data_IF_119929693971
#
_entry.id   IF_119929693971
#
_cell.length_a   1.000
_cell.length_b   1.000
_cell.length_c   1.000
_cell.angle_alpha   90.00
_cell.angle_beta   90.00
_cell.angle_gamma   90.00
#
_symmetry.space_group_name_H-M   'P 1'
#
loop_
_entity.id
_entity.type
_entity.pdbx_description
1 polymer ?
#
# COMPACT_ATOMS: atom_id res chain seq x y z
N UNK A 1 -13.78 19.17 22.48
CA UNK A 1 -13.00 19.03 21.03
C UNK A 1 -14.48 19.88 20.16
N UNK A 2 -13.82 20.83 19.48
CA UNK A 2 -15.31 21.16 18.51
C UNK A 2 -14.89 20.24 17.30
N UNK A 3 -16.24 19.67 16.81
CA UNK A 3 -15.67 18.81 15.12
C UNK A 3 -15.32 20.13 14.24
N UNK A 4 -14.42 19.69 14.07
CA UNK A 4 -14.02 20.79 12.58
C UNK A 4 -14.29 19.75 11.70
N UNK A 5 -15.00 20.50 10.58
CA UNK A 5 -15.15 19.33 9.45
C UNK A 5 -14.06 18.69 8.98
N UNK A 6 -13.74 17.45 8.62
CA UNK A 6 -12.57 17.10 8.02
C UNK A 6 -12.28 17.36 6.90
N UNK A 7 -11.27 18.80 6.36
CA UNK A 7 -10.83 19.30 5.43
C UNK A 7 -10.23 17.55 4.39
N UNK A 8 -10.68 17.28 3.65
CA UNK A 8 -9.73 15.85 3.23
C UNK A 8 -9.21 16.36 1.44
N UNK A 9 -7.75 16.50 1.70
CA UNK A 9 -7.23 17.02 0.87
C UNK A 9 -6.79 16.24 -0.50
N UNK A 10 -7.42 16.83 -1.54
CA UNK A 10 -7.03 15.75 -2.62
C UNK A 10 -5.20 16.09 -3.42
N UNK A 11 -4.49 15.34 -3.20
CA UNK A 11 -3.20 15.24 -4.28
C UNK A 11 -2.99 14.61 -5.43
N UNK A 12 -2.29 15.58 -6.37
CA UNK A 12 -2.90 14.69 -7.92
C UNK A 12 -0.71 15.10 -8.32
N UNK A 13 0.06 14.44 -9.17
CA UNK A 13 0.62 13.98 -9.83
C UNK A 13 0.54 14.22 -11.46
N UNK A 14 1.06 15.51 -12.32
CA UNK A 14 0.89 15.73 -13.95
C UNK A 14 1.61 15.52 -14.18
N UNK A 15 2.49 14.28 -15.22
CA UNK A 15 3.32 14.13 -16.37
C UNK A 15 4.83 14.11 -15.28
N UNK A 16 5.36 13.82 -13.85
CA UNK A 16 6.39 13.94 -13.52
C UNK A 16 7.50 13.51 -13.84
N UNK A 17 8.32 14.17 -13.93
CA UNK A 17 10.15 13.58 -14.36
C UNK A 17 11.17 13.98 -13.07
N UNK A 18 11.55 13.26 -12.87
CA UNK A 18 12.88 13.18 -12.12
C UNK A 18 14.30 12.87 -12.80
N UNK A 19 15.31 13.70 -13.28
CA UNK A 19 16.06 12.90 -13.88
C UNK A 19 17.99 13.66 -13.21
N UNK A 20 18.67 12.84 -12.93
CA UNK A 20 19.52 13.48 -12.66
C UNK A 20 20.73 13.38 -13.41
N UNK A 21 21.69 13.87 -13.50
CA UNK A 21 22.82 14.70 -15.08
C UNK A 21 22.89 15.69 -14.87
N UNK A 22 23.97 15.83 -16.24
CA UNK A 22 24.72 17.24 -16.69
C UNK A 22 23.30 18.12 -17.33
N UNK A 23 22.66 17.24 -18.36
CA UNK A 23 21.71 17.99 -19.35
C UNK A 23 20.20 17.34 -18.72
N UNK A 24 19.38 17.14 -17.56
CA UNK A 24 18.15 16.76 -17.34
C UNK A 24 17.36 17.04 -18.17
N UNK A 25 16.89 18.29 -18.88
CA UNK A 25 16.30 18.93 -19.92
C UNK A 25 16.20 18.28 -21.20
N UNK A 26 17.05 18.33 -21.47
CA UNK A 26 17.21 17.41 -22.81
C UNK A 26 17.01 15.93 -22.36
N UNK A 27 17.14 14.85 -21.43
CA UNK A 27 17.05 13.88 -21.36
C UNK A 27 15.32 13.72 -21.22
N UNK A 28 14.63 14.38 -20.29
CA UNK A 28 13.31 14.05 -20.48
C UNK A 28 12.57 14.35 -21.76
N UNK A 29 13.33 15.40 -22.62
CA UNK A 29 12.62 15.52 -24.09
C UNK A 29 13.01 14.17 -24.94
N UNK A 30 14.39 13.52 -24.77
CA UNK A 30 14.52 11.84 -25.08
C UNK A 30 13.60 10.73 -24.52
N UNK A 31 13.24 11.63 -23.09
CA UNK A 31 12.32 10.33 -22.59
C UNK A 31 11.13 10.32 -23.59
N UNK A 32 10.53 11.64 -23.82
CA UNK A 32 9.05 12.29 -24.24
C UNK A 32 9.12 11.70 -26.01
N UNK A 33 10.19 11.69 -26.43
CA UNK A 33 10.69 11.04 -27.57
C UNK A 33 10.73 9.40 -27.94
N UNK A 34 10.88 8.56 -27.31
CA UNK A 34 10.92 7.32 -26.64
C UNK A 34 11.95 6.81 -26.12
N UNK A 35 12.62 7.59 -25.74
CA UNK A 35 14.43 6.72 -26.05
C UNK A 35 14.05 5.95 -24.51
N UNK A 36 14.74 4.98 -24.54
CA UNK A 36 14.62 4.21 -22.97
C UNK A 36 15.69 4.83 -21.98
N UNK A 37 15.32 4.05 -20.96
CA UNK A 37 16.14 4.70 -19.55
C UNK A 37 17.90 4.33 -19.70
N UNK A 38 17.94 2.81 -19.80
CA UNK A 38 18.90 2.57 -20.40
C UNK A 38 20.29 3.07 -21.10
N UNK A 39 19.54 3.70 -22.00
CA UNK A 39 20.61 4.45 -23.06
C UNK A 39 21.06 5.69 -21.98
N UNK A 40 20.44 6.32 -21.57
CA UNK A 40 20.30 7.50 -20.79
C UNK A 40 21.55 7.37 -20.01
N UNK A 41 21.66 5.94 -19.14
CA UNK A 41 22.54 5.65 -18.14
C UNK A 41 23.50 5.13 -18.71
N UNK A 42 23.81 5.00 -19.55
CA UNK A 42 25.16 5.12 -20.81
C UNK A 42 25.75 6.41 -20.66
N UNK A 43 24.85 7.20 -20.59
CA UNK A 43 25.46 9.04 -20.89
C UNK A 43 25.71 9.40 -19.93
N UNK A 44 25.87 8.65 -18.51
CA UNK A 44 25.87 9.20 -17.24
C UNK A 44 24.51 9.87 -16.75
N UNK A 45 23.57 9.90 -16.81
CA UNK A 45 21.91 10.33 -16.26
C UNK A 45 21.30 9.09 -16.44
N UNK A 46 20.65 9.85 -15.08
CA UNK A 46 19.76 8.41 -14.26
C UNK A 46 18.54 9.32 -14.09
N UNK A 47 17.52 8.63 -14.86
CA UNK A 47 15.83 9.04 -14.92
C UNK A 47 15.37 8.38 -13.74
N UNK A 48 15.06 8.97 -12.72
CA UNK A 48 14.69 7.79 -11.77
C UNK A 48 13.18 8.17 -11.64
N UNK A 49 12.06 8.87 -11.81
CA UNK A 49 10.65 9.06 -12.00
C UNK A 49 10.89 9.17 -13.94
N UNK A 50 9.61 8.50 -13.97
CA UNK A 50 9.20 8.90 -15.46
C UNK A 50 7.97 9.00 -15.97
N UNK A 51 7.31 10.07 -16.32
CA UNK A 51 5.32 10.58 -16.83
C UNK A 51 4.89 9.71 -15.73
N UNK A 52 5.26 10.09 -14.27
CA UNK A 52 4.73 9.65 -13.70
C UNK A 52 2.69 10.61 -13.09
N UNK A 53 1.91 9.93 -13.68
CA UNK A 53 0.83 10.79 -13.26
C UNK A 53 -0.24 9.95 -12.46
N UNK A 54 -0.91 10.78 -11.68
CA UNK A 54 -2.11 9.87 -10.57
C UNK A 54 -2.56 11.14 -9.91
N UNK A 55 -3.81 11.10 -9.02
CA UNK A 55 -4.67 11.26 -8.45
C UNK A 55 -5.05 10.40 -7.47
N UNK A 56 -4.61 11.07 -6.26
CA UNK A 56 -4.98 10.69 -4.65
C UNK A 56 -5.98 11.21 -4.48
N UNK A 57 -7.21 10.30 -4.19
CA UNK A 57 -8.57 10.95 -3.69
C UNK A 57 -8.65 11.09 -2.05
N UNK A 58 -9.77 12.29 -1.52
CA UNK A 58 -9.17 12.33 -0.25
C UNK A 58 -9.62 11.16 0.64
N UNK A 59 -9.04 10.86 1.69
CA UNK A 59 -9.26 9.88 2.58
C UNK A 59 -8.85 8.41 2.19
N UNK A 60 -8.37 8.68 1.11
CA UNK A 60 -7.33 7.11 0.54
C UNK A 60 -6.17 7.20 0.66
N UNK A 61 -6.03 6.20 1.36
CA UNK A 61 -4.56 5.56 1.72
C UNK A 61 -4.10 4.82 -0.17
N UNK A 62 -3.12 5.31 -0.55
CA UNK A 62 -2.71 5.35 -1.81
C UNK A 62 -0.67 4.63 -1.52
N UNK A 63 -0.78 3.68 -2.17
CA UNK A 63 0.23 2.74 -1.74
C UNK A 63 1.03 2.89 -2.79
N UNK A 64 2.44 3.34 -3.26
CA UNK A 64 3.10 2.97 -4.36
C UNK A 64 3.81 2.16 -3.84
N UNK A 65 4.24 0.97 -4.44
CA UNK A 65 4.80 -0.10 -4.60
C UNK A 65 6.18 -0.31 -5.81
N UNK A 66 7.10 -1.43 -4.91
CA UNK A 66 8.05 -1.49 -6.74
C UNK A 66 9.26 -2.12 -5.54
N UNK A 67 10.71 -2.55 -6.65
CA UNK A 67 11.16 -3.02 -5.44
C UNK A 67 12.45 -1.77 -5.49
N UNK A 68 13.50 -1.91 -4.96
CA UNK A 68 14.60 -0.99 -4.59
C UNK A 68 14.78 -0.43 -6.09
N UNK A 69 15.00 1.51 -5.97
CA UNK A 69 15.73 1.81 -7.46
C UNK A 69 14.42 2.29 -8.04
N UNK A 70 13.41 1.50 -8.00
CA UNK A 70 12.36 1.89 -8.80
C UNK A 70 12.01 3.36 -8.79
N UNK A 71 12.64 3.74 -8.09
CA UNK A 71 11.78 5.74 -8.21
C UNK A 71 10.45 5.68 -6.85
N UNK A 72 10.03 5.38 -6.20
CA UNK A 72 9.58 5.80 -4.92
C UNK A 72 9.76 6.92 -3.86
N UNK A 73 10.56 6.69 -3.76
CA UNK A 73 11.38 7.65 -2.17
C UNK A 73 11.49 9.06 -3.47
N UNK A 74 11.63 9.12 -4.24
CA UNK A 74 11.83 10.08 -5.23
C UNK A 74 10.90 10.59 -5.18
N UNK A 75 10.15 10.14 -6.10
CA UNK A 75 8.48 10.40 -6.02
C UNK A 75 7.88 11.29 -4.95
N UNK A 76 7.84 10.47 -3.96
CA UNK A 76 7.35 10.78 -2.58
C UNK A 76 7.70 12.26 -1.85
N UNK A 77 9.01 12.35 -2.57
CA UNK A 77 10.00 13.75 -2.21
C UNK A 77 10.00 14.86 -2.92
N UNK A 78 9.36 14.55 -4.52
CA UNK A 78 8.60 15.58 -5.42
C UNK A 78 7.30 16.09 -5.10
N UNK A 79 6.71 14.87 -4.37
CA UNK A 79 5.42 14.85 -3.82
C UNK A 79 5.50 16.11 -2.77
N UNK A 80 6.06 16.18 -1.72
CA UNK A 80 6.43 16.79 -0.89
C UNK A 80 6.99 18.34 -1.19
N UNK A 81 7.60 18.55 -2.43
CA UNK A 81 8.12 19.57 -2.71
C UNK A 81 9.77 19.44 -2.06
N UNK A 82 10.05 18.28 -1.71
CA UNK A 82 11.64 18.14 -1.03
C UNK A 82 12.58 18.08 -1.97
N UNK A 83 12.46 17.78 -2.89
CA UNK A 83 12.83 17.34 -4.29
C UNK A 83 12.19 18.56 -5.32
N UNK A 84 12.87 19.21 -6.31
CA UNK A 84 11.70 19.86 -7.53
C UNK A 84 11.98 18.77 -8.55
N UNK A 85 10.79 18.43 -9.12
CA UNK A 85 10.83 17.93 -10.38
C UNK A 85 11.33 18.35 -11.47
N UNK A 86 11.99 17.51 -12.36
CA UNK A 86 12.66 18.02 -13.72
C UNK A 86 11.46 18.54 -14.60
N UNK A 87 10.40 18.22 -14.71
CA UNK A 87 9.32 18.34 -15.80
C UNK A 87 8.09 17.64 -14.84
N UNK A 88 6.83 17.89 -15.13
CA UNK A 88 5.35 18.10 -14.46
C UNK A 88 5.20 18.74 -13.39
N UNK A 89 4.39 18.05 -12.84
CA UNK A 89 3.31 19.54 -11.61
C UNK A 89 3.19 18.82 -10.43
N UNK A 90 3.15 18.72 -9.45
CA UNK A 90 2.23 18.62 -7.87
C UNK A 90 1.00 19.87 -7.54
N UNK A 91 0.11 19.14 -7.65
CA UNK A 91 -1.25 19.77 -7.42
C UNK A 91 -1.45 19.79 -6.00
N UNK A 92 -2.17 20.28 -4.76
CA UNK A 92 -2.43 20.04 -3.50
C UNK A 92 -4.09 21.16 -3.53
N UNK A 93 -4.95 20.43 -3.63
CA UNK A 93 -5.98 20.81 -3.59
C UNK A 93 -6.38 21.96 -4.97
N UNK A 94 -5.92 21.44 -5.74
CA UNK A 94 -5.54 22.35 -7.40
C UNK A 94 -4.67 23.33 -7.08
N UNK A 95 -3.92 23.49 -5.77
CA UNK A 95 -2.76 24.59 -5.95
C UNK A 95 -1.72 23.87 -6.31
N UNK A 96 -0.89 24.00 -7.55
CA UNK A 96 0.41 24.46 -7.49
C UNK A 96 1.66 24.23 -7.01
N UNK A 97 1.80 23.18 -6.42
CA UNK A 97 3.41 22.97 -5.37
C UNK A 97 4.62 23.58 -6.01
N UNK A 98 4.63 23.15 -7.41
CA UNK A 98 6.02 23.28 -8.04
C UNK A 98 6.37 24.71 -8.32
N UNK A 99 4.98 25.41 -8.57
CA UNK A 99 5.37 26.66 -8.60
C UNK A 99 5.46 27.63 -7.67
N UNK A 100 5.80 27.28 -6.19
CA UNK A 100 5.26 28.04 -4.83
C UNK A 100 6.50 28.75 -4.80
N UNK A 101 6.81 29.88 -4.32
CA UNK A 101 7.74 30.57 -3.72
C UNK A 101 8.32 29.80 -2.79
N UNK A 102 9.69 29.38 -2.29
CA UNK A 102 9.71 28.47 -0.80
C UNK A 102 9.13 29.02 0.32
N UNK A 103 9.02 30.06 0.51
CA UNK A 103 8.18 30.78 1.74
C UNK A 103 7.08 29.93 1.84
N UNK A 104 6.20 29.94 0.68
CA UNK A 104 4.62 29.38 0.62
C UNK A 104 4.66 28.06 0.67
N UNK A 105 5.89 27.26 -0.03
CA UNK A 105 5.96 25.76 0.19
C UNK A 105 6.24 25.60 1.61
N UNK A 106 7.22 26.36 2.51
CA UNK A 106 7.28 25.69 3.54
C UNK A 106 6.30 26.54 4.55
N UNK A 107 5.21 27.35 4.28
CA UNK A 107 4.02 26.77 4.88
C UNK A 107 2.65 26.19 5.04
N UNK A 108 3.13 25.68 3.15
CA UNK A 108 1.94 24.56 2.87
C UNK A 108 2.83 22.95 3.65
N UNK A 109 3.97 22.63 3.74
CA UNK A 109 4.19 21.67 4.72
C UNK A 109 4.31 21.75 6.22
N UNK A 110 4.75 23.04 6.05
CA UNK A 110 4.30 23.58 7.92
C UNK A 110 3.07 22.81 8.52
N UNK A 111 1.59 23.22 7.79
CA UNK A 111 0.22 23.01 7.78
C UNK A 111 -0.09 22.21 7.61
N UNK A 112 0.01 21.33 6.19
CA UNK A 112 -0.90 20.27 5.34
C UNK A 112 -0.24 19.48 5.05
N UNK A 113 1.04 19.30 5.60
CA UNK A 113 1.98 17.52 5.05
C UNK A 113 2.64 17.48 6.13
N UNK A 114 2.58 16.47 6.28
CA UNK A 114 3.62 15.78 7.49
C UNK A 114 3.87 14.43 6.60
N UNK A 115 5.33 13.90 7.26
CA UNK A 115 5.95 12.80 6.52
C UNK A 115 6.58 12.33 7.37
N UNK A 116 6.41 11.01 7.00
CA UNK A 116 7.04 9.60 8.39
C UNK A 116 8.14 9.07 7.44
N UNK A 117 9.42 9.18 7.82
CA UNK A 117 10.34 9.03 7.28
C UNK A 117 10.65 7.48 7.56
N UNK A 118 11.64 6.62 6.52
CA UNK A 118 11.78 5.66 6.99
C UNK A 118 12.85 4.64 8.26
N UNK A 119 13.82 5.70 8.25
CA UNK A 119 14.60 5.96 9.66
C UNK A 119 14.18 7.21 10.54
N UNK A 120 13.31 6.95 11.94
CA UNK A 120 13.14 7.51 12.65
C UNK A 120 13.11 9.16 12.84
N UNK A 121 14.41 9.29 12.71
CA UNK A 121 14.61 10.98 12.27
C UNK A 121 13.99 11.66 13.49
N UNK A 122 14.45 10.81 14.62
CA UNK A 122 14.02 11.53 15.98
C UNK A 122 15.17 12.19 16.22
N UNK A 123 15.08 13.39 16.90
CA UNK A 123 16.30 14.14 17.06
C UNK A 123 16.62 13.80 18.76
N UNK A 124 17.94 12.87 18.51
CA UNK A 124 18.13 12.55 19.99
C UNK A 124 19.15 13.66 21.26
N UNK A 125 18.78 14.43 21.00
CA UNK A 125 19.17 15.61 22.03
C UNK A 125 17.72 16.45 22.58
N UNK A 126 16.67 15.72 22.19
CA UNK A 126 15.17 16.14 22.64
C UNK A 126 14.32 14.68 23.00
N UNK A 127 13.20 15.23 24.35
CA UNK A 127 12.54 14.51 24.82
C UNK A 127 11.61 13.77 23.86
N UNK A 128 10.95 12.68 24.00
CA UNK A 128 9.86 12.41 23.24
C UNK A 128 8.76 13.15 22.97
N UNK A 129 8.30 13.98 24.03
CA UNK A 129 7.24 14.97 23.63
C UNK A 129 7.50 16.09 23.01
N UNK A 130 8.93 16.35 22.89
CA UNK A 130 9.32 17.50 22.56
C UNK A 130 10.03 16.88 20.90
N UNK A 131 10.37 15.97 20.36
CA UNK A 131 10.05 15.29 18.67
C UNK A 131 8.57 15.56 18.60
N UNK A 132 7.69 14.80 19.12
CA UNK A 132 6.09 15.01 18.98
C UNK A 132 5.45 16.47 18.82
N UNK A 133 6.21 17.45 19.76
CA UNK A 133 5.88 19.18 19.69
C UNK A 133 6.50 19.67 18.59
N UNK A 134 7.35 18.80 17.92
CA UNK A 134 8.72 20.20 16.79
C UNK A 134 8.26 20.48 16.05
N UNK A 135 6.62 20.17 15.51
CA UNK A 135 6.22 20.24 14.07
C UNK A 135 5.17 21.94 14.73
N UNK A 136 5.01 21.88 15.84
CA UNK A 136 3.96 22.83 16.15
C UNK A 136 4.91 23.72 16.73
N UNK A 137 5.75 23.56 17.42
CA UNK A 137 7.13 25.09 17.34
C UNK A 137 7.27 25.40 16.34
N UNK A 138 7.96 24.80 15.08
CA UNK A 138 8.60 25.12 13.80
C UNK A 138 6.82 26.17 13.36
N UNK A 139 5.85 25.70 13.62
CA UNK A 139 4.23 26.61 13.17
C UNK A 139 4.27 28.13 14.26
N UNK A 140 4.92 28.50 15.15
CA UNK A 140 4.86 28.97 16.22
C UNK A 140 3.81 28.93 17.14
N UNK A 141 3.34 27.36 17.59
CA UNK A 141 2.09 27.44 18.57
C UNK A 141 2.73 27.74 20.02
N UNK A 142 1.92 28.06 20.66
CA UNK A 142 2.33 28.79 22.14
C UNK A 142 2.76 27.07 22.82
N UNK A 143 3.63 27.24 23.82
CA UNK A 143 4.18 25.77 24.58
C UNK A 143 3.16 25.25 25.20
N UNK A 144 2.42 25.57 25.57
CA UNK A 144 1.48 25.06 26.63
C UNK A 144 0.34 24.07 25.47
N UNK A 145 0.13 24.44 24.82
CA UNK A 145 -0.67 24.04 23.66
C UNK A 145 -0.03 23.27 22.49
N UNK A 146 1.33 23.17 22.03
CA UNK A 146 1.83 22.39 21.57
C UNK A 146 2.32 21.38 22.39
N UNK A 147 2.75 21.67 24.05
CA UNK A 147 2.66 20.41 24.59
C UNK A 147 1.90 19.36 25.09
N UNK A 148 0.69 19.92 25.10
CA UNK A 148 -0.74 18.71 25.07
C UNK A 148 -1.19 18.41 23.65
N UNK A 149 -1.54 18.82 22.81
CA UNK A 149 -1.68 18.39 21.27
C UNK A 149 -0.49 17.14 21.00
N UNK A 150 0.46 17.20 21.30
CA UNK A 150 1.90 16.53 21.56
C UNK A 150 1.64 14.73 22.54
N UNK A 151 0.85 15.58 23.73
CA UNK A 151 0.72 14.56 24.38
C UNK A 151 -0.41 13.74 24.16
N UNK A 152 -1.51 14.48 23.21
CA UNK A 152 -2.60 13.65 22.91
C UNK A 152 -2.41 13.01 21.95
N UNK A 153 -1.60 13.32 21.08
CA UNK A 153 -0.46 12.81 19.65
C UNK A 153 0.28 11.11 20.16
N UNK A 154 0.86 11.37 21.62
CA UNK A 154 1.54 10.27 22.09
C UNK A 154 0.67 9.25 22.59
N UNK A 155 -0.60 9.22 23.11
CA UNK A 155 -1.60 8.76 23.84
C UNK A 155 -2.21 7.59 22.63
N UNK A 156 -2.91 8.58 21.67
CA UNK A 156 -3.57 7.66 20.30
C UNK A 156 -2.53 7.04 19.33
N UNK A 157 -1.20 7.21 19.68
CA UNK A 157 0.11 5.98 19.57
C UNK A 157 0.38 5.00 20.58
N UNK A 158 -0.31 5.21 21.66
CA UNK A 158 -0.40 3.84 22.67
C UNK A 158 0.83 4.58 23.39
N UNK A 159 1.77 5.50 22.98
CA UNK A 159 2.95 5.75 24.31
C UNK A 159 2.65 6.83 25.10
N UNK A 160 1.23 6.55 25.98
CA UNK A 160 0.74 7.02 27.12
C UNK A 160 2.30 7.38 28.61
N UNK A 161 2.56 7.78 28.78
CA UNK A 161 3.72 7.86 30.28
C UNK A 161 4.80 7.42 29.05
N UNK A 162 5.59 8.32 28.49
CA UNK A 162 6.69 7.77 27.49
C UNK A 162 6.76 9.28 27.03
N UNK A 163 6.32 10.35 27.45
CA UNK A 163 6.40 11.78 26.87
C UNK A 163 7.93 11.98 27.83
N UNK A 164 8.91 11.85 28.78
CA UNK A 164 9.88 12.14 29.08
C UNK A 164 11.00 11.93 29.24
N UNK A 165 10.55 10.48 28.13
CA UNK A 165 11.36 9.78 27.61
C UNK A 165 12.76 10.33 26.63
N UNK A 166 13.62 9.70 26.37
CA UNK A 166 14.43 9.99 25.23
C UNK A 166 14.54 8.30 24.12
N UNK A 167 14.64 9.12 23.06
CA UNK A 167 14.82 8.05 21.74
C UNK A 167 15.39 7.12 22.17
N UNK A 168 17.04 6.82 22.77
CA UNK A 168 17.65 5.83 23.01
C UNK A 168 17.17 4.83 23.61
N UNK A 169 15.86 5.25 24.74
CA UNK A 169 15.59 4.61 25.74
C UNK A 169 14.35 3.76 25.46
N UNK A 170 13.44 4.33 23.76
CA UNK A 170 12.92 3.38 23.24
C UNK A 170 13.30 2.31 22.02
N UNK A 171 12.05 1.05 21.98
CA UNK A 171 12.50 -0.18 21.24
C UNK A 171 12.52 0.48 19.91
N UNK A 172 12.72 0.09 18.44
CA UNK A 172 12.29 0.88 17.31
C UNK A 172 11.11 0.75 16.88
N UNK A 173 10.02 0.12 17.18
CA UNK A 173 8.92 0.20 17.20
C UNK A 173 7.93 1.32 18.11
N UNK A 174 8.84 1.82 19.11
CA UNK A 174 7.94 2.66 20.11
C UNK A 174 8.61 4.44 18.93
N UNK A 175 9.83 4.35 18.73
CA UNK A 175 10.54 4.97 18.06
C UNK A 175 10.00 5.50 17.01
N UNK A 176 9.18 4.29 15.92
CA UNK A 176 8.62 4.49 14.81
C UNK A 176 6.90 5.45 16.03
N UNK A 177 6.60 4.78 16.59
CA UNK A 177 5.33 5.56 17.09
C UNK A 177 5.31 6.70 17.01
N UNK A 178 6.59 7.24 18.21
CA UNK A 178 7.19 8.53 18.04
C UNK A 178 6.88 9.60 16.92
N UNK A 179 7.63 8.81 15.76
CA UNK A 179 7.45 9.54 14.54
C UNK A 179 6.32 9.90 13.82
N UNK A 180 5.36 8.92 13.88
CA UNK A 180 3.74 8.92 13.69
C UNK A 180 2.81 9.90 14.39
N UNK A 181 3.34 9.87 15.64
CA UNK A 181 2.83 10.86 17.07
C UNK A 181 3.33 12.24 16.51
N UNK A 182 4.62 12.80 15.72
CA UNK A 182 4.66 13.79 15.25
C UNK A 182 3.84 14.30 14.06
N UNK A 183 3.94 13.71 13.45
CA UNK A 183 3.08 13.65 12.18
C UNK A 183 1.39 13.90 12.51
N UNK A 184 0.75 13.57 13.68
CA UNK A 184 -0.56 13.76 14.17
C UNK A 184 -0.39 14.89 14.70
N UNK A 185 0.33 14.93 15.25
CA UNK A 185 0.50 16.24 16.49
C UNK A 185 -0.13 17.61 15.67
N UNK A 186 0.72 17.78 14.77
CA UNK A 186 0.49 19.11 13.56
C UNK A 186 -0.85 19.20 12.80
N UNK A 187 -1.95 17.66 12.80
CA UNK A 187 -3.30 17.69 12.20
C UNK A 187 -3.26 17.98 10.87
N UNK A 188 -2.06 17.72 9.99
CA UNK A 188 -1.84 17.78 8.87
C UNK A 188 -2.88 17.22 8.01
N UNK A 189 -3.09 17.55 6.62
CA UNK A 189 -4.35 16.77 5.86
C UNK A 189 -3.73 15.84 4.85
N UNK A 190 -2.52 15.51 4.57
CA UNK A 190 -1.72 14.39 4.22
C UNK A 190 -0.78 14.39 5.02
N UNK A 191 -0.81 12.40 4.83
CA UNK A 191 0.50 12.18 5.56
C UNK A 191 1.34 11.11 4.43
N UNK A 192 2.45 11.52 3.97
CA UNK A 192 3.91 10.87 3.63
C UNK A 192 4.48 10.20 4.09
N UNK A 193 4.68 8.73 3.73
CA UNK A 193 5.00 7.67 4.53
C UNK A 193 5.95 6.96 3.50
N UNK A 194 7.06 6.89 3.53
CA UNK A 194 8.58 6.84 2.84
C UNK A 194 9.13 5.23 3.94
N UNK A 195 8.68 3.83 3.58
CA UNK A 195 8.93 2.84 3.47
C UNK A 195 9.16 2.51 5.27
N UNK A 196 7.75 3.29 6.24
CA UNK A 196 7.83 3.53 7.69
C UNK A 196 7.69 2.17 8.12
N UNK A 197 7.08 1.05 7.81
CA UNK A 197 7.36 -0.06 8.69
C UNK A 197 8.22 -1.57 8.20
N UNK A 198 9.68 -0.87 7.01
CA UNK A 198 10.04 -1.89 6.61
C UNK A 198 11.33 -2.29 7.65
N UNK A 199 11.86 -1.69 8.59
CA UNK A 199 12.93 -1.43 9.48
C UNK A 199 12.65 -2.07 10.90
N UNK A 200 11.29 -2.90 11.05
CA UNK A 200 10.45 -3.48 11.80
C UNK A 200 10.28 -5.15 12.21
N UNK A 201 10.50 -5.44 12.97
CA UNK A 201 10.26 -7.07 12.90
C UNK A 201 8.68 -7.63 13.02
N UNK A 202 8.41 -8.63 12.21
CA UNK A 202 6.59 -8.87 11.54
C UNK A 202 5.65 -8.66 12.50
N UNK A 203 6.02 -9.22 14.34
CA UNK A 203 5.13 -8.30 15.33
C UNK A 203 4.49 -7.23 15.47
N UNK A 204 5.84 -5.80 15.65
CA UNK A 204 4.86 -5.44 15.95
C UNK A 204 4.83 -3.97 14.42
N UNK A 205 5.30 -4.48 13.27
CA UNK A 205 4.35 -3.72 11.86
C UNK A 205 3.57 -4.39 11.67
N UNK A 206 2.80 -5.57 12.59
CA UNK A 206 1.58 -5.34 11.93
C UNK A 206 0.62 -4.53 12.70
N UNK A 207 1.21 -5.12 14.51
CA UNK A 207 0.30 -4.03 15.09
C UNK A 207 0.42 -1.94 14.88
N UNK A 208 1.44 -1.74 14.40
CA UNK A 208 2.09 -0.51 13.42
C UNK A 208 0.64 -0.75 12.36
N UNK A 209 0.53 -1.26 11.32
CA UNK A 209 -0.56 -1.75 10.24
C UNK A 209 -1.43 -1.12 10.88
N UNK A 210 -2.00 -1.93 12.12
CA UNK A 210 -3.42 -2.12 12.46
C UNK A 210 -3.50 -0.59 13.53
N UNK A 211 -2.87 -0.12 13.63
CA UNK A 211 -2.89 1.50 14.18
C UNK A 211 -2.98 2.12 13.09
N UNK A 212 -2.33 2.45 12.46
CA UNK A 212 -2.55 3.38 11.13
C UNK A 212 -4.19 3.25 10.51
N UNK A 213 -4.74 1.90 10.33
CA UNK A 213 -5.88 1.86 9.71
C UNK A 213 -6.87 2.18 10.78
N UNK A 214 -6.84 2.25 12.15
CA UNK A 214 -7.28 2.51 13.27
C UNK A 214 -7.54 3.87 12.80
N UNK A 215 -6.52 4.79 13.02
CA UNK A 215 -6.43 5.98 13.08
C UNK A 215 -6.92 6.78 11.54
N UNK A 216 -7.02 5.61 10.71
CA UNK A 216 -7.55 6.39 9.03
C UNK A 216 -8.69 6.40 9.18
N UNK A 217 -9.61 5.22 9.82
CA UNK A 217 -10.95 5.28 10.12
C UNK A 217 -11.22 6.46 10.92
N UNK A 218 -10.79 6.70 12.02
CA UNK A 218 -11.38 7.73 12.93
C UNK A 218 -10.78 9.36 12.12
N UNK A 219 -9.77 9.84 11.91
CA UNK A 219 -9.15 11.16 11.69
C UNK A 219 -9.43 11.33 9.75
N UNK A 220 -9.53 10.06 8.90
CA UNK A 220 -10.01 10.16 7.32
C UNK A 220 -8.64 11.04 6.72
N UNK A 221 -7.80 10.91 7.23
CA UNK A 221 -6.33 12.06 6.14
C UNK A 221 -6.20 11.14 4.84
N UNK A 222 -5.82 11.86 4.28
CA UNK A 222 -5.23 11.26 2.99
C UNK A 222 -3.66 10.67 3.22
N UNK A 223 -3.47 9.68 2.70
CA UNK A 223 -2.16 8.65 3.27
C UNK A 223 -1.54 8.32 1.93
N UNK A 224 -0.28 8.56 1.58
CA UNK A 224 0.95 8.22 0.58
C UNK A 224 1.78 7.36 1.21
N UNK A 225 1.16 6.01 0.91
CA UNK A 225 2.29 5.35 1.72
C UNK A 225 3.26 4.14 0.59
N UNK A 226 4.51 4.18 1.01
CA UNK A 226 5.67 3.89 -0.09
C UNK A 226 5.92 2.32 0.74
N UNK A 227 5.94 1.38 0.12
CA UNK A 227 6.53 -0.14 0.63
C UNK A 227 7.07 -0.96 -0.15
N UNK A 228 7.77 -1.97 -0.36
CA UNK A 228 8.54 -2.73 -1.17
C UNK A 228 8.05 -4.04 -1.02
N UNK A 229 6.57 -4.18 0.36
CA UNK A 229 6.26 -4.88 0.48
C UNK A 229 4.69 -5.39 -0.01
N UNK A 230 4.50 -6.64 -0.69
CA UNK A 230 3.34 -6.60 -0.97
C UNK A 230 2.15 -6.92 -0.52
N UNK A 231 2.24 -7.69 0.77
CA UNK A 231 1.16 -7.88 1.55
C UNK A 231 0.73 -6.46 2.46
N UNK A 232 1.56 -5.54 2.69
CA UNK A 232 1.50 -4.62 3.46
C UNK A 232 0.74 -3.86 2.27
N UNK A 233 1.08 -3.47 1.29
CA UNK A 233 0.33 -2.54 -0.02
C UNK A 233 -1.08 -3.06 -0.08
N UNK A 234 -1.44 -4.60 -0.07
CA UNK A 234 -2.79 -5.17 -0.05
C UNK A 234 -3.40 -4.84 0.96
N UNK A 235 -3.30 -5.12 2.40
CA UNK A 235 -3.42 -4.45 3.81
C UNK A 235 -4.09 -3.52 3.69
N UNK A 236 -3.12 -2.19 3.49
CA UNK A 236 -3.26 -1.04 3.53
C UNK A 236 -4.08 0.00 2.28
N UNK A 237 -3.90 -0.63 1.49
CA UNK A 237 -4.08 0.31 0.28
C UNK A 237 -5.41 0.14 -0.27
N UNK A 238 -6.18 1.42 -0.22
CA UNK A 238 -7.45 1.78 -1.34
C UNK A 238 -6.84 1.45 -2.84
N UNK A 239 -5.88 1.83 -3.28
CA UNK A 239 -5.37 2.00 -4.52
C UNK A 239 -3.78 1.83 -4.68
N UNK A 240 -3.38 1.04 -5.31
CA UNK A 240 -1.73 0.28 -5.33
C UNK A 240 -1.59 1.25 -6.99
N UNK A 241 -0.06 1.93 -6.88
CA UNK A 241 0.62 2.21 -7.81
C UNK A 241 1.72 1.50 -7.77
N UNK A 242 1.61 0.62 -8.71
CA UNK A 242 3.45 -0.19 -8.98
C UNK A 242 3.88 0.31 -9.68
N UNK A 243 5.29 0.71 -9.27
CA UNK A 243 6.25 1.01 -10.27
C UNK A 243 7.29 0.44 -10.53
N UNK A 244 8.14 0.63 -12.05
CA UNK A 244 9.21 -0.17 -12.09
C UNK A 244 10.12 0.53 -12.77
N UNK A 245 11.30 0.99 -12.77
CA UNK A 245 12.31 1.63 -13.85
C UNK A 245 12.09 2.94 -14.48
N UNK A 246 11.38 3.59 -12.57
CA UNK A 246 11.06 4.84 -13.13
C UNK A 246 9.52 4.93 -12.98
N UNK A 247 8.93 4.19 -13.60
CA UNK A 247 7.55 4.42 -14.53
C UNK A 247 6.42 3.87 -13.89
N UNK A 248 5.35 3.92 -13.41
CA UNK A 248 4.10 3.86 -12.95
C UNK A 248 3.64 2.67 -14.10
N UNK A 249 3.63 1.05 -13.92
CA UNK A 249 3.35 0.21 -15.19
C UNK A 249 1.91 0.05 -14.68
N UNK A 250 1.38 0.14 -13.19
CA UNK A 250 -0.03 -0.47 -13.39
C UNK A 250 -0.41 0.69 -12.12
N UNK A 251 -1.75 0.79 -12.34
CA UNK A 251 -2.36 1.45 -11.18
C UNK A 251 -3.84 0.88 -11.19
N UNK A 252 -3.99 0.66 -9.76
CA UNK A 252 -5.72 -0.21 -9.48
C UNK A 252 -6.05 -0.24 -8.32
N UNK A 253 -7.07 -0.86 -7.59
CA UNK A 253 -7.16 -1.51 -6.87
C UNK A 253 -6.31 -2.19 -6.33
N UNK A 254 -6.88 -3.23 -4.76
CA UNK A 254 -5.90 -4.59 -4.58
C UNK A 254 -6.26 -5.32 -5.17
N UNK A 255 -8.00 -5.62 -5.65
CA UNK A 255 -8.27 -6.61 -6.47
C UNK A 255 -7.72 -6.39 -7.88
N UNK A 256 -7.91 -5.44 -8.76
CA UNK A 256 -7.13 -4.90 -9.83
C UNK A 256 -5.96 -6.04 -10.45
N UNK A 257 -5.04 -5.36 -9.47
CA UNK A 257 -3.68 -5.68 -9.24
C UNK A 257 -3.30 -7.30 -9.39
N UNK A 258 -4.21 -8.11 -8.34
CA UNK A 258 -4.04 -9.83 -8.31
C UNK A 258 -4.73 -10.22 -9.15
N UNK A 259 -6.33 -10.17 -9.77
CA UNK A 259 -6.99 -10.71 -10.81
C UNK A 259 -6.50 -10.33 -12.10
N UNK A 260 -5.59 -9.12 -12.39
CA UNK A 260 -5.64 -8.11 -13.70
C UNK A 260 -4.50 -7.67 -13.83
N UNK A 261 -3.22 -8.60 -12.94
CA UNK A 261 -1.66 -7.96 -14.04
C UNK A 261 -1.26 -7.52 -14.72
N UNK A 262 -1.29 -5.99 -15.08
CA UNK A 262 -0.40 -5.76 -16.28
C UNK A 262 0.60 -6.40 -16.51
N UNK A 263 1.56 -6.99 -17.29
CA UNK A 263 2.46 -7.52 -18.09
C UNK A 263 2.95 -8.81 -16.82
N UNK A 264 4.04 -9.21 -17.65
CA UNK A 264 5.20 -10.60 -16.74
C UNK A 264 5.51 -9.90 -14.77
N UNK A 265 6.14 -8.25 -14.86
CA UNK A 265 6.40 -7.62 -13.91
C UNK A 265 5.76 -7.86 -12.89
N UNK A 266 4.39 -7.09 -12.92
CA UNK A 266 3.41 -7.08 -11.98
C UNK A 266 2.62 -8.49 -11.64
N UNK A 267 2.87 -9.44 -12.32
CA UNK A 267 2.10 -11.04 -12.41
C UNK A 267 3.54 -12.39 -11.33
N UNK A 268 4.62 -11.53 -11.60
CA UNK A 268 5.99 -11.89 -10.97
C UNK A 268 5.64 -11.42 -9.52
N UNK A 269 5.33 -10.08 -8.87
CA UNK A 269 5.08 -9.49 -7.59
C UNK A 269 4.20 -10.24 -7.19
N UNK A 270 3.05 -10.67 -7.38
CA UNK A 270 1.77 -10.91 -6.96
C UNK A 270 1.68 -12.92 -6.53
N UNK A 271 2.69 -13.57 -7.40
CA UNK A 271 2.72 -14.85 -7.02
C UNK A 271 2.65 -15.37 -5.62
N UNK A 272 3.90 -14.75 -4.61
CA UNK A 272 3.30 -15.35 -3.13
C UNK A 272 2.51 -14.59 -2.42
N UNK A 273 1.45 -13.88 -2.55
CA UNK A 273 0.57 -12.94 -1.80
C UNK A 273 -0.29 -13.79 -1.80
N UNK A 274 -0.88 -14.13 -0.28
CA UNK A 274 -2.31 -14.95 -0.16
C UNK A 274 -3.36 -14.07 -0.57
N UNK A 275 -3.64 -14.07 -1.76
CA UNK A 275 -5.10 -14.13 -2.61
C UNK A 275 -6.67 -14.18 -1.13
N UNK A 276 -6.27 -15.07 -0.63
CA UNK A 276 -7.78 -15.45 0.23
C UNK A 276 -7.96 -14.38 1.01
N UNK A 277 -6.95 -13.33 1.61
CA UNK A 277 -7.19 -12.13 2.32
C UNK A 277 -7.83 -11.15 2.02
N UNK A 278 -7.71 -11.00 0.64
CA UNK A 278 -7.49 -9.74 -0.37
C UNK A 278 -8.86 -9.80 -0.97
N UNK A 279 -9.06 -10.59 -1.56
CA UNK A 279 -10.06 -10.92 -2.61
C UNK A 279 -11.58 -11.36 -1.86
N UNK A 280 -12.34 -10.34 -2.53
CA UNK A 280 -14.03 -10.74 -2.00
C UNK A 280 -14.31 -11.90 -2.40
N UNK A 281 -15.75 -11.90 -1.47
CA UNK A 281 -16.59 -12.89 -2.54
C UNK A 281 -17.36 -12.27 -3.36
N UNK A 282 -17.62 -11.18 -3.80
CA UNK A 282 -17.75 -10.69 -5.20
C UNK A 282 -16.93 -10.91 -6.06
N UNK A 283 -15.56 -10.94 -6.11
CA UNK A 283 -14.11 -11.26 -7.31
C UNK A 283 -14.74 -12.90 -7.48
N UNK A 284 -14.86 -13.52 -6.60
CA UNK A 284 -15.15 -14.89 -6.86
C UNK A 284 -16.40 -15.46 -7.30
N UNK A 285 -17.14 -14.76 -7.02
CA UNK A 285 -19.11 -15.64 -7.11
C UNK A 285 -18.99 -15.97 -9.12
N UNK A 286 -20.21 -16.87 -9.23
CA UNK A 286 -20.62 -16.94 -10.14
C UNK A 286 -22.41 -16.46 -10.20
N UNK A 287 -22.05 -16.18 -11.58
CA UNK A 287 -24.20 -16.43 -11.96
C UNK A 287 -24.49 -16.98 -11.07
N UNK A 288 -25.96 -16.46 -10.25
CA UNK A 288 -26.79 -17.69 -9.92
C UNK A 288 -27.37 -18.73 -10.64
N UNK A 289 -26.43 -20.11 -10.49
CA UNK A 289 -26.77 -21.26 -11.40
C UNK A 289 -28.39 -21.90 -11.42
N UNK A 290 -29.40 -21.63 -10.40
CA UNK A 290 -30.34 -22.06 -9.77
C UNK A 290 -31.18 -20.77 -9.97
N UNK A 291 -32.69 -20.82 -10.23
CA UNK A 291 -34.05 -19.66 -9.06
C UNK A 291 -33.80 -19.99 -7.70
N UNK A 292 -33.61 -21.57 -6.80
CA UNK A 292 -33.38 -21.77 -5.56
C UNK A 292 -32.23 -21.70 -5.14
N UNK A 293 -30.70 -21.05 -5.84
CA UNK A 293 -29.65 -21.10 -4.99
C UNK A 293 -30.09 -19.76 -4.10
N UNK A 294 -29.82 -19.98 -2.71
CA UNK A 294 -30.06 -19.41 -1.38
C UNK A 294 -31.25 -19.45 -0.79
N UNK A 295 -32.15 -20.41 -1.37
CA UNK A 295 -33.58 -20.28 -0.59
C UNK A 295 -33.69 -21.28 0.63
N UNK A 296 -32.38 -22.19 0.75
CA UNK A 296 -32.40 -21.94 2.54
C UNK A 296 -31.42 -21.29 3.06
N UNK A 297 -32.38 -21.46 4.85
CA UNK A 297 -32.34 -20.66 6.40
C UNK A 297 -30.39 -21.00 6.09
N UNK A 298 -29.46 -21.21 5.24
CA UNK A 298 -27.93 -21.53 5.69
C UNK A 298 -27.59 -20.04 5.29
N UNK A 299 -26.57 -20.28 6.24
CA UNK A 299 -25.53 -18.84 6.13
C UNK A 299 -25.55 -18.26 5.18
N UNK A 300 -25.85 -17.32 4.77
CA UNK A 300 -24.98 -16.29 3.65
C UNK A 300 -24.22 -15.14 3.73
N UNK A 301 -23.43 -14.78 2.98
CA UNK A 301 -22.53 -13.85 3.22
C UNK A 301 -22.42 -12.85 2.72
N UNK A 302 -22.16 -11.28 2.74
CA UNK A 302 -21.99 -10.41 2.01
C UNK A 302 -21.21 -9.84 0.81
N UNK A 303 -21.04 -9.12 -0.44
CA UNK A 303 -20.15 -9.29 -1.54
C UNK A 303 -18.67 -8.75 -1.17
N UNK A 304 -18.39 -7.71 -0.11
CA UNK A 304 -17.51 -7.60 0.79
C UNK A 304 -16.60 -8.66 1.50
N UNK A 305 -17.38 -9.88 1.90
CA UNK A 305 -16.41 -10.87 2.70
C UNK A 305 -15.31 -11.55 1.95
N UNK A 306 -14.26 -11.56 2.90
CA UNK A 306 -13.03 -12.40 2.17
C UNK A 306 -12.85 -13.70 2.09
N UNK A 307 -12.63 -14.19 1.04
CA UNK A 307 -12.49 -15.36 0.34
C UNK A 307 -11.92 -16.33 1.86
N UNK A 308 -10.82 -15.91 2.87
CA UNK A 308 -10.80 -16.42 4.42
C UNK A 308 -11.73 -17.46 4.73
N UNK A 309 -12.78 -16.16 5.07
CA UNK A 309 -14.14 -15.67 5.65
C UNK A 309 -14.89 -16.98 5.06
N UNK A 310 -15.29 -16.91 3.79
CA UNK A 310 -16.15 -17.33 3.07
C UNK A 310 -15.76 -18.82 2.78
N UNK A 311 -14.28 -19.67 3.03
CA UNK A 311 -13.87 -20.85 2.95
C UNK A 311 -14.44 -21.17 4.47
N UNK A 312 -14.49 -20.75 5.07
CA UNK A 312 -14.87 -21.17 6.77
C UNK A 312 -16.39 -21.17 7.04
N UNK A 313 -16.99 -20.36 6.49
CA UNK A 313 -18.55 -20.39 5.94
C UNK A 313 -18.93 -21.63 4.92
N UNK A 314 -18.22 -21.70 3.65
CA UNK A 314 -18.22 -23.09 2.94
C UNK A 314 -18.13 -24.23 3.70
N UNK A 315 -17.23 -23.83 4.23
CA UNK A 315 -17.02 -25.76 5.58
C UNK A 315 -17.76 -26.04 6.25
N UNK A 316 -19.23 -24.91 6.28
CA UNK A 316 -20.34 -25.58 6.94
C UNK A 316 -21.69 -26.29 6.57
N UNK A 317 -21.26 -25.51 5.20
CA UNK A 317 -22.85 -26.21 4.33
C UNK A 317 -22.19 -27.03 3.18
N UNK A 318 -22.55 -28.73 2.72
CA UNK A 318 -23.05 -28.54 1.69
C UNK A 318 -22.91 -28.42 0.21
N UNK A 319 -23.35 -26.91 -0.07
CA UNK A 319 -23.91 -26.57 -1.21
C UNK A 319 -23.45 -25.23 -1.35
N UNK A 320 -23.08 -24.36 -2.58
CA UNK A 320 -22.67 -23.18 -2.67
C UNK A 320 -23.10 -22.24 -1.83
N UNK A 321 -22.44 -21.52 -1.39
CA UNK A 321 -22.49 -20.11 -0.67
C UNK A 321 -23.33 -18.84 -1.49
N UNK A 322 -24.29 -18.53 -1.17
CA UNK A 322 -25.39 -17.18 -1.42
C UNK A 322 -24.39 -16.32 -1.42
N UNK A 323 -24.07 -15.39 -1.76
CA UNK A 323 -23.66 -13.63 -1.61
C UNK A 323 -25.20 -13.38 -2.03
N UNK A 324 -24.57 -12.55 -1.05
CA UNK A 324 -26.26 -11.24 -0.84
C UNK A 324 -25.97 -9.95 -0.51
N UNK A 325 -26.62 -8.81 -1.49
CA UNK A 325 -26.85 -7.82 -1.58
C UNK A 325 -26.90 -7.51 0.19
N UNK A 326 -27.01 -6.07 0.55
CA UNK A 326 -27.37 -5.48 1.73
C UNK A 326 -29.02 -5.31 1.48
N UNK A 327 -29.81 -5.62 0.39
CA UNK A 327 -31.62 -5.31 0.10
C UNK A 327 -31.80 -6.84 0.24
N UNK A 328 -30.95 -7.93 1.03
CA UNK A 328 -30.85 -9.39 0.87
C UNK A 328 -31.43 -9.98 -0.68
N UNK A 329 -31.04 -9.55 -1.77
CA UNK A 329 -31.55 -10.40 -2.64
C UNK A 329 -29.81 -11.25 -3.19
N UNK A 330 -30.14 -12.22 -3.72
CA UNK A 330 -28.83 -12.94 -4.05
C UNK A 330 -28.28 -12.16 -5.41
N UNK A 331 -26.84 -12.10 -5.50
CA UNK A 331 -25.78 -11.43 -6.74
C UNK A 331 -25.44 -12.36 -7.01
N UNK A 332 -24.76 -13.57 -6.29
CA UNK A 332 -24.13 -14.75 -6.88
C UNK A 332 -24.19 -15.79 -6.29
N UNK A 333 -23.62 -17.01 -6.35
CA UNK A 333 -22.97 -18.08 -5.87
C UNK A 333 -21.70 -18.55 -5.96
N UNK A 334 -21.03 -18.88 -4.85
CA UNK A 334 -19.17 -19.44 -4.43
C UNK A 334 -20.22 -21.11 -4.62
N UNK A 335 -19.48 -21.50 -5.44
CA UNK A 335 -19.27 -23.01 -5.38
C UNK A 335 -17.76 -23.39 -4.80
N UNK A 336 -18.38 -24.54 -3.69
CA UNK A 336 -16.93 -25.15 -3.08
C UNK A 336 -15.86 -25.28 -3.98
N UNK A 337 -15.51 -25.87 -5.48
CA UNK A 337 -14.95 -26.47 -6.10
C UNK A 337 -14.54 -24.91 -6.67
N UNK A 338 -14.75 -23.75 -6.70
CA UNK A 338 -14.56 -22.62 -7.25
C UNK A 338 -13.20 -22.06 -6.34
N UNK A 339 -13.95 -22.31 -4.99
CA UNK A 339 -13.08 -21.75 -3.98
C UNK A 339 -11.65 -22.92 -3.71
N UNK A 340 -11.37 -23.87 -3.85
CA UNK A 340 -10.88 -24.67 -3.58
C UNK A 340 -9.83 -24.72 -4.75
N UNK A 341 -9.93 -24.17 -5.70
CA UNK A 341 -9.29 -24.17 -7.33
C UNK A 341 -8.61 -22.48 -6.84
N UNK A 342 -9.33 -22.08 -7.13
CA UNK A 342 -8.91 -20.22 -6.51
C UNK A 342 -7.59 -20.43 -5.28
N UNK A 343 -8.09 -21.21 -3.90
CA UNK A 343 -6.91 -21.28 -2.94
C UNK A 343 -5.48 -22.06 -3.18
N UNK A 344 -6.02 -22.81 -4.38
CA UNK A 344 -4.89 -23.53 -4.97
C UNK A 344 -4.15 -23.04 -6.22
N UNK A 345 -4.56 -21.95 -5.97
CA UNK A 345 -3.86 -21.11 -7.21
C UNK A 345 -4.31 -21.15 -8.82
N UNK A 346 -5.32 -22.03 -9.05
CA UNK A 346 -5.94 -22.40 -10.39
C UNK A 346 -7.21 -21.49 -10.62
N UNK A 347 -6.51 -20.62 -11.68
CA UNK A 347 -8.06 -20.02 -12.08
C UNK A 347 -9.10 -20.46 -12.81
N UNK A 348 -9.13 -21.73 -13.25
CA UNK A 348 -9.97 -22.51 -14.00
C UNK A 348 -10.35 -23.55 -13.15
N UNK A 349 -11.11 -23.71 -12.57
CA UNK A 349 -12.09 -24.86 -12.30
C UNK A 349 -11.37 -25.96 -13.72
N UNK A 350 -10.77 -26.95 -13.47
CA UNK A 350 -10.53 -28.04 -14.80
C UNK A 350 -12.32 -28.99 -14.35
N UNK A 351 -12.52 -28.85 -15.50
CA UNK A 351 -14.47 -29.38 -15.56
C UNK A 351 -15.06 -30.35 -14.81
N UNK A 352 -16.26 -30.27 -15.16
CA UNK A 352 -16.46 -31.43 -14.04
C UNK A 352 -15.83 -32.99 -13.81
N UNK A 353 -15.47 -33.20 -12.85
CA UNK A 353 -14.94 -34.08 -12.32
C UNK A 353 -15.29 -35.48 -13.17
N UNK A 354 -14.90 -36.41 -13.75
CA UNK A 354 -15.26 -37.28 -14.68
C UNK A 354 -15.55 -38.42 -13.73
N UNK A 355 -16.97 -39.16 -13.75
CA UNK A 355 -17.61 -39.84 -13.02
C UNK A 355 -16.63 -40.79 -12.55
N UNK A 356 -16.15 -41.37 -11.65
CA UNK A 356 -15.35 -42.27 -11.03
C UNK A 356 -15.15 -43.68 -11.83
N UNK A 357 -15.88 -43.98 -12.66
CA UNK A 357 -15.94 -45.25 -13.61
C UNK A 357 -14.86 -45.23 -15.27
N UNK A 358 -15.37 -44.18 -15.31
CA UNK A 358 -13.82 -44.04 -17.16
C UNK A 358 -12.62 -43.37 -16.93
N UNK A 359 -11.92 -42.71 -15.83
CA UNK A 359 -11.25 -42.58 -16.06
C UNK A 359 -9.75 -43.56 -15.79
N UNK A 360 -9.04 -43.90 -17.25
CA UNK A 360 -7.78 -44.65 -16.77
C UNK A 360 -6.97 -44.08 -16.27
N UNK A 361 -6.17 -45.00 -15.04
CA UNK A 361 -5.60 -44.91 -14.03
C UNK A 361 -4.26 -43.89 -14.83
N UNK A 362 -4.15 -42.52 -14.14
CA UNK A 362 -3.25 -41.95 -14.43
C UNK A 362 -1.52 -42.14 -14.04
N UNK A 363 -1.09 -42.08 -14.95
CA UNK A 363 0.45 -42.67 -14.40
C UNK A 363 1.15 -41.86 -13.11
N UNK A 364 1.69 -42.80 -12.45
CA UNK A 364 2.46 -42.35 -11.33
C UNK A 364 2.85 -41.42 -11.47
N UNK A 365 3.08 -40.07 -10.65
CA UNK A 365 3.83 -38.62 -10.91
C UNK A 365 4.88 -38.98 -10.20
N UNK A 366 5.91 -38.94 -10.63
CA UNK A 366 7.51 -39.38 -10.31
C UNK A 366 7.88 -38.25 -9.34
N UNK A 367 8.28 -38.24 -8.17
CA UNK A 367 8.93 -37.56 -7.08
C UNK A 367 9.99 -37.95 -7.52
N UNK A 368 10.76 -36.72 -8.22
CA UNK A 368 12.11 -36.31 -7.87
C UNK A 368 12.52 -36.32 -6.70
N UNK A 369 13.46 -37.42 -6.17
CA UNK A 369 14.28 -37.62 -5.56
C UNK A 369 15.17 -39.13 -5.85
N UNK A 370 16.09 -38.00 -6.20
CA UNK A 370 17.64 -39.14 -6.06
C UNK A 370 18.73 -38.20 -7.19
N UNK A 371 19.20 -37.55 -6.96
CA UNK A 371 20.68 -37.57 -7.44
C UNK A 371 22.08 -36.72 -6.70
N UNK A 372 22.45 -37.96 -5.92
CA UNK A 372 23.32 -37.22 -5.34
C UNK A 372 24.01 -38.55 -4.78
N UNK A 373 24.65 -39.44 -5.50
CA UNK A 373 25.96 -40.16 -5.17
C UNK A 373 26.00 -40.83 -6.94
N UNK A 374 27.48 -40.57 -7.72
CA UNK A 374 28.40 -41.38 -8.59
C UNK A 374 29.16 -40.14 -9.19
N UNK A 375 29.84 -39.55 -8.60
CA UNK A 375 31.50 -39.38 -9.05
C UNK A 375 32.17 -39.96 -8.37
N UNK A 376 32.79 -40.92 -8.85
CA UNK A 376 33.79 -41.99 -8.50
C UNK A 376 34.13 -43.36 -8.92
N UNK A 377 35.22 -42.75 -9.84
CA UNK A 377 35.65 -43.98 -10.87
C UNK A 377 34.95 -44.29 -12.06
N UNK A 378 35.57 -43.68 -12.99
CA UNK A 378 36.40 -44.45 -14.24
C UNK A 378 37.39 -43.65 -15.08
N UNK A 379 38.57 -43.95 -15.52
CA UNK A 379 39.50 -43.57 -16.43
C UNK A 379 40.45 -42.26 -16.09
#
# INVERSE_FOLDING_TARGET
MATREVYVSRLQADGLYKVFGRAPDEAVRRLEAGADRGELRADGTTAAVIDASFTVEPGQIFVVMGLSGSGKSTLLRMLNGLLEPTAGRVLFDGRDLTSLPARDLRRVRATKISMVFQHFALFPHRSVLENAAYGLEVQGVPRAEREQRAAEALELCGLGGWAASWPNELSGGMQQRVGLARALATDADLLLMDESFSALDPLIRRDMQDQLLELQKRLKKTIVFITHDLNEAMRLGDRIAVMRDGRIVQLGSAEDILLRPEGDYVASFIQDVDRSRVLTASAVMTAPDRPDAGQCDCPSVAPDTTVAELCAVSARVPHPVAVRDPEGNVVGTVPQQKLVAFVGGDDEPQGRPAACGDAARPAAVKTASQNTEKEAAHA
#
